data_IF_465661102217
#
_entry.id   IF_465661102217
#
_cell.length_a   1.000
_cell.length_b   1.000
_cell.length_c   1.000
_cell.angle_alpha   90.00
_cell.angle_beta   90.00
_cell.angle_gamma   90.00
#
_symmetry.space_group_name_H-M   'P 1'
#
loop_
_entity.id
_entity.type
_entity.pdbx_description
1 polymer ?
#
# COMPACT_ATOMS: atom_id res chain seq x y z
N UNK A 1 24.59 -14.95 -2.98
CA UNK A 1 23.57 -15.88 -4.01
C UNK A 1 22.51 -14.99 -4.56
N UNK A 2 22.01 -14.67 -5.73
CA UNK A 2 20.94 -14.24 -6.12
C UNK A 2 21.13 -13.70 -7.51
N UNK A 3 21.91 -13.35 -8.22
CA UNK A 3 21.52 -12.98 -10.10
C UNK A 3 21.27 -14.29 -11.18
N UNK A 4 22.12 -15.66 -10.58
CA UNK A 4 22.04 -16.57 -11.51
C UNK A 4 21.44 -17.33 -12.02
N UNK A 5 20.02 -17.56 -10.62
CA UNK A 5 18.96 -18.15 -11.02
C UNK A 5 17.66 -17.24 -11.28
N UNK A 6 17.97 -15.91 -11.40
CA UNK A 6 16.91 -14.90 -12.47
C UNK A 6 16.92 -15.25 -13.69
N UNK A 7 15.79 -14.90 -14.44
CA UNK A 7 15.44 -14.95 -15.58
C UNK A 7 16.28 -13.53 -16.30
N UNK A 8 16.22 -13.50 -17.55
CA UNK A 8 16.93 -12.24 -18.31
C UNK A 8 16.19 -10.65 -17.60
N UNK A 9 14.81 -10.85 -17.44
CA UNK A 9 13.97 -10.27 -17.42
C UNK A 9 13.47 -9.57 -15.83
N UNK A 10 13.78 -10.67 -15.09
CA UNK A 10 14.56 -10.56 -13.56
C UNK A 10 15.73 -9.66 -13.31
N UNK A 11 16.74 -9.94 -13.79
CA UNK A 11 17.80 -9.04 -13.74
C UNK A 11 17.76 -7.96 -14.02
N UNK A 12 17.11 -7.68 -15.44
CA UNK A 12 17.00 -6.74 -16.08
C UNK A 12 15.97 -5.52 -14.84
N UNK A 13 15.21 -5.98 -14.24
CA UNK A 13 14.23 -5.59 -13.17
C UNK A 13 14.95 -5.07 -12.38
N UNK A 14 16.00 -6.21 -11.58
CA UNK A 14 16.82 -5.83 -10.40
C UNK A 14 17.92 -4.97 -10.45
N UNK A 15 18.52 -5.18 -11.63
CA UNK A 15 19.17 -3.74 -11.52
C UNK A 15 19.01 -2.87 -12.45
N UNK A 16 17.67 -2.17 -12.65
CA UNK A 16 16.89 -1.18 -12.95
C UNK A 16 16.55 -0.35 -11.41
N UNK A 17 15.85 -1.38 -10.42
CA UNK A 17 14.90 -0.81 -9.43
C UNK A 17 15.82 -0.86 -7.87
N UNK A 18 17.05 -2.20 -8.26
CA UNK A 18 17.51 -2.21 -7.03
C UNK A 18 16.90 -2.94 -6.28
N UNK A 19 15.79 -3.71 -6.62
CA UNK A 19 14.75 -4.42 -5.93
C UNK A 19 14.96 -6.12 -6.16
N UNK A 20 15.61 -6.95 -5.75
CA UNK A 20 15.03 -8.30 -5.79
C UNK A 20 13.37 -8.95 -6.05
N UNK A 21 13.45 -9.30 -7.21
CA UNK A 21 11.77 -9.70 -7.79
C UNK A 21 10.90 -10.66 -6.51
N UNK A 22 11.87 -11.57 -6.26
CA UNK A 22 11.12 -12.68 -5.26
C UNK A 22 10.66 -11.42 -3.67
N UNK A 23 11.53 -10.33 -3.71
CA UNK A 23 11.02 -9.21 -2.55
C UNK A 23 9.62 -9.07 -2.37
N UNK A 24 8.99 -9.14 -3.96
CA UNK A 24 7.78 -8.21 -4.15
C UNK A 24 6.47 -9.16 -3.80
N UNK A 25 6.71 -10.19 -3.50
CA UNK A 25 5.52 -11.48 -3.58
C UNK A 25 6.29 -12.82 -2.50
N UNK A 26 5.30 -12.59 -1.69
CA UNK A 26 4.85 -14.13 -0.64
C UNK A 26 4.20 -15.11 -0.95
N UNK A 27 4.97 -16.58 -1.43
CA UNK A 27 4.62 -17.47 -2.03
C UNK A 27 5.27 -18.37 -1.56
N UNK A 28 4.36 -20.03 -1.81
CA UNK A 28 4.52 -21.29 -1.36
C UNK A 28 4.80 -21.68 0.03
N UNK A 29 5.51 -22.00 0.84
CA UNK A 29 5.93 -22.06 2.26
C UNK A 29 5.72 -21.20 2.99
N UNK A 30 6.12 -19.75 2.74
CA UNK A 30 6.68 -18.45 3.38
C UNK A 30 4.92 -18.01 3.51
N UNK A 31 4.06 -18.46 2.78
CA UNK A 31 2.32 -18.11 3.35
C UNK A 31 2.24 -19.02 4.60
N UNK A 32 2.66 -20.09 4.69
CA UNK A 32 2.15 -20.26 6.26
C UNK A 32 2.74 -19.97 7.12
N UNK A 33 4.39 -19.32 7.08
CA UNK A 33 4.74 -18.43 8.32
C UNK A 33 4.07 -17.41 8.62
N UNK A 34 3.54 -16.43 7.20
CA UNK A 34 2.50 -15.28 6.91
C UNK A 34 1.59 -15.22 7.77
N UNK A 35 0.75 -16.68 7.42
CA UNK A 35 -0.37 -16.50 8.19
C UNK A 35 -0.52 -17.31 9.57
N UNK A 36 0.98 -17.89 10.07
CA UNK A 36 1.01 -18.55 11.52
C UNK A 36 1.30 -16.57 12.23
N UNK A 37 2.25 -15.56 11.77
CA UNK A 37 2.62 -14.34 11.86
C UNK A 37 1.08 -13.50 12.23
N UNK A 38 0.21 -13.53 11.50
CA UNK A 38 -0.93 -12.67 11.08
C UNK A 38 -1.62 -13.05 12.42
N UNK A 39 -1.91 -14.73 12.68
CA UNK A 39 -2.76 -15.19 13.70
C UNK A 39 -2.08 -14.54 15.38
N UNK A 40 -0.68 -15.10 15.30
CA UNK A 40 0.26 -14.41 16.65
C UNK A 40 0.29 -12.87 16.58
N UNK A 41 0.23 -11.86 15.77
CA UNK A 41 0.13 -10.26 15.71
C UNK A 41 -1.12 -10.10 15.44
N UNK A 42 -1.83 -10.42 15.31
CA UNK A 42 -3.26 -10.40 15.31
C UNK A 42 -3.63 -9.30 13.74
N UNK A 43 -2.84 -9.41 12.54
CA UNK A 43 -2.81 -8.78 11.52
C UNK A 43 -4.02 -8.92 10.84
N UNK A 44 -4.66 -7.37 10.89
CA UNK A 44 -5.78 -6.84 10.45
C UNK A 44 -5.95 -5.83 9.23
N UNK A 45 -6.25 -5.81 8.32
CA UNK A 45 -5.97 -4.83 7.24
C UNK A 45 -6.30 -3.47 7.85
N UNK A 46 -7.62 -3.15 8.01
CA UNK A 46 -8.09 -1.85 9.20
C UNK A 46 -7.66 -1.22 10.00
N UNK A 47 -6.08 -2.25 10.49
CA UNK A 47 -5.38 -2.04 12.07
C UNK A 47 -3.60 -1.65 11.18
N UNK A 48 -3.79 -2.10 9.92
CA UNK A 48 -2.33 -1.75 9.50
C UNK A 48 -2.53 -0.40 9.03
N UNK A 49 -1.46 0.43 10.05
CA UNK A 49 -0.91 1.65 9.24
C UNK A 49 0.29 1.63 7.97
N UNK A 50 0.66 2.00 7.69
CA UNK A 50 1.88 2.25 6.54
C UNK A 50 3.48 2.05 7.83
N UNK A 51 3.51 2.43 8.60
CA UNK A 51 4.54 2.56 9.63
C UNK A 51 4.48 0.91 10.37
N UNK A 52 3.31 0.75 10.85
CA UNK A 52 2.77 -1.03 11.41
C UNK A 52 2.95 -2.00 10.08
N UNK A 53 2.88 -1.88 8.86
CA UNK A 53 3.57 -2.48 7.87
C UNK A 53 5.19 -2.72 7.86
N UNK A 54 5.95 -1.65 7.92
CA UNK A 54 7.21 -1.70 8.08
C UNK A 54 8.09 -2.20 9.47
N UNK A 55 7.00 -2.46 10.53
CA UNK A 55 7.56 -3.27 11.76
C UNK A 55 6.74 -4.36 11.04
N UNK A 56 5.94 -4.77 10.78
CA UNK A 56 5.50 -5.95 10.68
C UNK A 56 6.41 -6.53 9.25
N UNK A 57 7.08 -5.94 8.59
CA UNK A 57 8.16 -6.45 7.65
C UNK A 57 9.54 -6.74 8.37
N UNK A 58 9.72 -6.06 9.03
CA UNK A 58 11.00 -5.98 9.73
C UNK A 58 11.23 -7.57 10.68
N UNK A 59 9.80 -7.94 11.36
CA UNK A 59 9.26 -8.80 12.19
C UNK A 59 9.78 -9.94 11.58
N UNK A 60 9.18 -9.79 10.27
CA UNK A 60 8.66 -11.06 9.31
C UNK A 60 9.98 -11.24 8.55
N UNK A 61 10.29 -10.42 8.20
CA UNK A 61 12.11 -10.94 7.43
C UNK A 61 12.93 -12.20 8.32
N UNK A 62 13.09 -11.39 9.33
CA UNK A 62 13.62 -11.86 10.45
C UNK A 62 13.42 -13.26 10.61
N UNK A 63 12.49 -13.44 10.72
CA UNK A 63 11.69 -15.21 10.68
C UNK A 63 12.13 -16.06 9.87
N UNK A 64 11.73 -15.36 8.60
CA UNK A 64 11.77 -15.73 7.67
C UNK A 64 13.44 -16.18 7.45
N UNK A 65 14.19 -15.16 7.01
CA UNK A 65 15.62 -15.60 7.36
C UNK A 65 16.26 -16.65 8.74
N UNK A 66 15.80 -16.62 9.45
CA UNK A 66 15.77 -17.82 10.50
C UNK A 66 15.73 -19.02 10.52
N UNK A 67 14.30 -19.25 9.46
CA UNK A 67 13.69 -20.33 8.95
C UNK A 67 14.42 -21.08 8.08
N UNK A 68 15.19 -19.89 7.25
CA UNK A 68 15.93 -20.21 5.81
C UNK A 68 16.77 -19.64 5.50
N UNK A 69 18.30 -19.39 5.76
CA UNK A 69 18.69 -18.22 5.01
C UNK A 69 19.07 -18.18 3.69
N UNK A 70 18.75 -18.79 3.16
CA UNK A 70 18.71 -18.61 1.28
C UNK A 70 17.24 -17.98 1.16
N UNK A 71 16.64 -17.38 1.76
CA UNK A 71 14.76 -16.48 1.90
C UNK A 71 15.52 -15.41 1.29
N UNK A 72 14.99 -14.62 0.67
CA UNK A 72 14.95 -13.39 0.37
C UNK A 72 14.18 -12.57 1.17
N UNK A 73 14.59 -11.17 1.93
CA UNK A 73 13.23 -10.37 2.40
C UNK A 73 12.39 -9.42 1.85
N UNK A 74 11.34 -10.18 2.16
CA UNK A 74 10.16 -9.06 1.42
C UNK A 74 10.18 -7.74 1.60
N UNK A 75 9.49 -6.76 0.97
CA UNK A 75 9.09 -5.59 1.02
C UNK A 75 7.39 -5.54 1.76
N UNK A 76 7.32 -4.13 2.61
CA UNK A 76 5.83 -3.86 3.34
C UNK A 76 5.07 -4.59 2.45
N UNK A 77 5.00 -4.04 0.82
CA UNK A 77 4.38 -3.95 -0.03
C UNK A 77 3.40 -5.97 -0.29
N UNK A 78 4.33 -6.69 0.20
CA UNK A 78 4.26 -7.63 -0.53
C UNK A 78 3.51 -8.43 0.64
N UNK A 79 3.13 -8.01 1.99
CA UNK A 79 2.65 -7.93 3.15
C UNK A 79 1.51 -7.48 3.24
N UNK A 80 1.25 -6.20 2.75
CA UNK A 80 -0.13 -5.86 2.29
C UNK A 80 -1.01 -6.64 1.59
N UNK A 81 -0.21 -6.72 0.17
CA UNK A 81 -1.10 -7.75 -1.24
C UNK A 81 -1.55 -9.04 -0.66
N UNK A 82 -0.52 -9.91 0.29
CA UNK A 82 -1.11 -10.90 0.56
C UNK A 82 -1.89 -11.24 1.99
N UNK A 83 -1.72 -9.62 2.79
CA UNK A 83 -3.09 -10.26 3.52
C UNK A 83 -4.15 -9.72 3.06
N UNK A 84 -4.38 -8.71 2.25
CA UNK A 84 -5.44 -8.85 1.16
C UNK A 84 -6.01 -9.95 0.63
N UNK A 85 -4.96 -10.41 -0.36
CA UNK A 85 -5.64 -11.54 -0.31
C UNK A 85 -5.79 -12.67 0.56
N UNK A 86 -5.04 -13.36 1.51
CA UNK A 86 -5.80 -13.69 2.26
C UNK A 86 -6.85 -13.70 2.95
N UNK A 87 -6.90 -12.54 3.65
CA UNK A 87 -8.41 -11.68 4.14
C UNK A 87 -9.80 -12.16 3.11
N UNK A 88 -9.72 -11.80 1.93
CA UNK A 88 -10.60 -12.24 0.73
C UNK A 88 -11.31 -13.45 0.64
N UNK A 89 -9.96 -14.71 1.35
CA UNK A 89 -9.99 -15.97 1.05
C UNK A 89 -10.81 -16.54 2.58
N UNK A 90 -10.15 -15.87 3.34
CA UNK A 90 -10.93 -16.21 4.95
C UNK A 90 -12.46 -15.64 4.85
N UNK A 91 -13.03 -14.58 4.39
CA UNK A 91 -14.05 -13.72 4.13
C UNK A 91 -14.86 -15.31 3.29
N UNK A 92 -14.15 -15.71 2.09
CA UNK A 92 -14.75 -16.52 1.01
C UNK A 92 -15.17 -18.02 2.10
N UNK A 93 -14.58 -18.01 2.65
CA UNK A 93 -14.77 -19.73 3.72
C UNK A 93 -14.99 -19.44 4.71
N UNK A 94 -15.45 -18.51 5.79
CA UNK A 94 -16.65 -18.14 6.94
C UNK A 94 -18.00 -17.67 6.32
N UNK A 95 -18.40 -17.41 5.03
CA UNK A 95 -19.66 -17.20 4.41
C UNK A 95 -20.14 -18.50 3.58
N UNK A 96 -18.95 -19.02 2.64
CA UNK A 96 -19.11 -20.36 2.55
C UNK A 96 -19.40 -21.70 3.67
N UNK A 97 -18.66 -21.86 4.69
CA UNK A 97 -18.83 -22.81 5.94
C UNK A 97 -17.74 -23.51 5.17
N UNK A 98 -17.44 -23.62 4.05
CA UNK A 98 -16.63 -24.97 3.43
C UNK A 98 -15.07 -24.28 3.92
N UNK A 99 -14.36 -25.52 4.63
CA UNK A 99 -12.56 -25.15 5.17
C UNK A 99 -12.21 -25.72 4.50
N UNK A 100 -12.49 -26.45 3.56
CA UNK A 100 -11.74 -27.17 3.21
C UNK A 100 -10.46 -26.79 1.89
N UNK A 101 -9.41 -27.59 2.29
CA UNK A 101 -8.01 -26.86 1.58
C UNK A 101 -7.82 -27.96 0.31
N UNK A 102 -6.84 -27.97 -0.80
CA UNK A 102 -6.95 -28.38 -2.14
C UNK A 102 -6.46 -29.37 -1.77
N UNK A 103 -6.18 -30.15 -0.71
CA UNK A 103 -5.69 -31.47 -0.03
C UNK A 103 -7.33 -32.07 0.67
N UNK A 104 -8.19 -31.49 0.89
CA UNK A 104 -8.95 -31.78 1.55
C UNK A 104 -9.68 -31.85 2.96
N UNK A 105 -8.17 -31.09 3.36
CA UNK A 105 -7.67 -31.08 4.95
C UNK A 105 -8.43 -30.20 5.38
N UNK A 106 -9.10 -29.72 6.58
CA UNK A 106 -9.52 -28.28 6.90
C UNK A 106 -8.78 -27.51 8.23
N UNK A 107 -7.97 -27.93 8.49
CA UNK A 107 -7.30 -27.58 10.36
C UNK A 107 -7.17 -26.51 9.46
N UNK A 108 -6.38 -26.01 8.23
CA UNK A 108 -5.36 -25.19 8.44
C UNK A 108 -6.68 -23.57 7.98
N UNK A 109 -7.94 -23.87 7.32
CA UNK A 109 -8.86 -22.76 7.30
C UNK A 109 -9.62 -22.60 8.66
N UNK A 110 -9.47 -23.85 9.08
CA UNK A 110 -10.81 -23.79 10.17
C UNK A 110 -10.03 -22.95 11.68
N UNK A 111 -8.31 -23.25 11.72
CA UNK A 111 -7.29 -21.90 12.49
C UNK A 111 -7.56 -20.88 12.19
N UNK A 112 -7.05 -20.30 10.77
CA UNK A 112 -6.97 -19.12 10.09
C UNK A 112 -8.03 -18.27 10.36
N UNK A 113 -9.19 -18.89 9.79
CA UNK A 113 -10.76 -18.14 10.10
C UNK A 113 -11.09 -18.00 11.06
N UNK A 114 -10.71 -18.50 12.22
CA UNK A 114 -11.65 -17.71 13.53
C UNK A 114 -10.50 -17.06 14.37
N UNK A 115 -9.19 -16.93 13.42
CA UNK A 115 -8.33 -16.68 14.60
C UNK A 115 -8.34 -15.15 14.88
N UNK A 116 -8.84 -14.23 14.16
CA UNK A 116 -8.65 -12.56 13.57
C UNK A 116 -10.00 -12.11 12.66
N UNK A 117 -10.54 -11.85 13.77
CA UNK A 117 -12.04 -10.79 13.13
C UNK A 117 -11.76 -10.40 12.48
N UNK A 118 -12.32 -10.26 11.02
CA UNK A 118 -12.85 -9.11 10.30
C UNK A 118 -13.63 -7.95 9.96
N UNK A 119 -14.60 -8.15 10.83
CA UNK A 119 -15.41 -7.01 11.02
C UNK A 119 -16.52 -7.47 12.30
N UNK A 120 -17.57 -7.23 12.39
CA UNK A 120 -19.10 -7.18 12.90
C UNK A 120 -20.13 -8.29 12.50
N UNK A 121 -19.61 -9.07 11.41
CA UNK A 121 -20.43 -10.21 10.90
C UNK A 121 -19.39 -11.76 11.36
N UNK A 122 -18.48 -11.59 12.07
CA UNK A 122 -17.45 -12.92 11.80
C UNK A 122 -17.58 -13.10 13.23
N UNK A 123 -18.85 -14.51 13.26
CA UNK A 123 -18.97 -14.85 14.24
C UNK A 123 -20.64 -15.26 14.49
N UNK A 124 -21.63 -14.74 13.52
CA UNK A 124 -22.97 -15.25 13.19
C UNK A 124 -23.22 -16.31 12.77
N UNK A 125 -22.38 -17.59 13.05
CA UNK A 125 -23.43 -18.71 12.19
C UNK A 125 -24.62 -18.71 12.49
N UNK A 126 -25.01 -18.07 11.05
CA UNK A 126 -26.48 -18.29 10.93
C UNK A 126 -26.95 -19.74 10.83
N UNK A 127 -27.12 -20.23 11.32
CA UNK A 127 -27.28 -21.69 11.06
C UNK A 127 -29.03 -21.88 10.72
N UNK A 128 -29.85 -21.93 9.77
CA UNK A 128 -31.09 -22.24 9.28
C UNK A 128 -31.40 -22.06 7.76
N UNK A 129 -32.21 -23.15 7.31
CA UNK A 129 -33.05 -22.69 5.92
C UNK A 129 -33.29 -21.08 5.71
N UNK A 130 -32.90 -20.61 4.79
CA UNK A 130 -32.92 -19.64 4.48
C UNK A 130 -32.41 -17.88 5.08
N UNK A 131 -31.73 -18.47 5.59
CA UNK A 131 -30.78 -17.63 6.18
C UNK A 131 -29.42 -16.88 5.24
N UNK A 132 -29.80 -15.08 5.11
CA UNK A 132 -29.09 -14.35 4.36
C UNK A 132 -27.18 -14.77 4.00
N UNK A 133 -26.68 -14.81 3.33
CA UNK A 133 -25.23 -15.18 3.38
C UNK A 133 -24.76 -14.06 3.45
N UNK A 134 -23.51 -13.89 4.37
CA UNK A 134 -23.11 -12.89 4.95
C UNK A 134 -22.48 -12.18 3.11
N UNK A 135 -22.01 -11.05 3.38
CA UNK A 135 -22.18 -10.17 2.90
C UNK A 135 -20.69 -9.77 3.11
N UNK A 136 -19.96 -10.14 1.50
CA UNK A 136 -18.34 -10.26 1.82
C UNK A 136 -17.98 -8.91 2.02
N UNK A 137 -16.81 -8.39 3.02
CA UNK A 137 -16.46 -6.94 3.40
C UNK A 137 -16.36 -6.37 2.33
N UNK A 138 -16.88 -4.89 2.22
CA UNK A 138 -16.30 -4.37 1.11
C UNK A 138 -15.08 -3.88 1.45
N UNK A 139 -13.85 -3.69 0.41
CA UNK A 139 -12.43 -3.41 0.50
C UNK A 139 -12.35 -2.51 -0.36
N UNK A 140 -11.67 -1.47 0.16
CA UNK A 140 -10.74 -0.30 -0.53
C UNK A 140 -9.78 -0.44 -1.66
N UNK A 141 -9.59 -0.06 -2.73
CA UNK A 141 -9.22 -0.60 -4.01
C UNK A 141 -7.87 -0.38 -3.80
N UNK A 142 -7.49 1.00 -3.21
CA UNK A 142 -6.40 1.36 -3.37
C UNK A 142 -5.33 0.56 -2.01
N UNK A 143 -5.60 1.10 -0.65
CA UNK A 143 -4.93 0.41 0.11
C UNK A 143 -5.23 -1.29 0.57
N UNK A 144 -6.29 -1.56 0.16
CA UNK A 144 -6.73 -3.37 -0.13
C UNK A 144 -7.40 -3.48 1.29
N UNK A 145 -7.61 -2.34 2.59
CA UNK A 145 -8.16 -2.31 3.55
C UNK A 145 -9.82 -2.51 3.46
N UNK A 146 -10.08 -3.38 4.24
CA UNK A 146 -11.68 -3.66 4.82
C UNK A 146 -12.21 -2.18 5.23
N UNK A 147 -13.10 -1.55 4.37
CA UNK A 147 -13.73 -0.39 4.88
C UNK A 147 -14.62 -0.03 5.67
N UNK A 148 -15.29 -0.84 6.38
CA UNK A 148 -16.52 -0.83 7.40
C UNK A 148 -16.45 -2.23 8.14
N UNK A 149 -15.23 -2.29 9.30
CA UNK A 149 -15.22 -3.09 10.23
C UNK A 149 -16.13 -3.11 11.19
N UNK A 150 -16.21 -1.71 11.58
CA UNK A 150 -16.67 -0.97 12.71
C UNK A 150 -18.28 -0.41 12.76
N UNK A 151 -19.25 -0.09 13.86
CA UNK A 151 -20.30 0.12 13.95
C UNK A 151 -20.18 1.78 12.65
N UNK A 152 -21.32 2.09 12.60
CA UNK A 152 -21.28 3.31 11.89
C UNK A 152 -20.85 4.46 12.64
N UNK A 153 -19.80 5.53 11.79
CA UNK A 153 -18.66 6.17 12.65
C UNK A 153 -17.78 6.15 13.48
N UNK A 154 -17.39 4.66 13.58
CA UNK A 154 -16.21 4.29 13.97
C UNK A 154 -14.82 4.62 13.71
N UNK A 155 -14.06 4.77 14.40
CA UNK A 155 -12.34 5.59 13.75
C UNK A 155 -11.66 4.56 12.61
N UNK A 156 -11.80 2.79 12.59
CA UNK A 156 -11.53 2.05 11.78
C UNK A 156 -12.18 2.02 10.52
N UNK A 157 -13.75 2.76 10.65
CA UNK A 157 -14.03 2.65 9.45
C UNK A 157 -13.47 3.79 8.15
N UNK A 158 -13.06 3.06 7.18
CA UNK A 158 -12.67 3.94 6.19
C UNK A 158 -13.43 5.67 5.69
N UNK A 159 -12.89 6.29 5.57
CA UNK A 159 -13.51 7.55 4.87
C UNK A 159 -14.22 7.58 3.93
N UNK A 160 -15.81 8.27 3.53
CA UNK A 160 -16.10 7.85 2.51
C UNK A 160 -15.62 9.13 1.55
N UNK A 161 -15.33 8.52 0.38
CA UNK A 161 -14.65 9.29 -0.86
C UNK A 161 -12.95 9.35 -0.92
N UNK A 162 -12.22 9.12 -0.10
CA UNK A 162 -10.70 9.31 0.08
C UNK A 162 -10.55 8.09 1.30
N UNK A 163 -8.98 8.25 0.76
CA UNK A 163 -8.26 6.84 1.60
C UNK A 163 -7.64 7.36 2.72
N UNK A 164 -7.16 6.88 3.79
CA UNK A 164 -6.24 6.94 4.65
C UNK A 164 -5.11 8.16 4.58
N UNK A 165 -4.54 8.26 3.45
CA UNK A 165 -3.43 9.33 2.48
C UNK A 165 -4.31 10.45 2.25
N UNK A 166 -5.54 10.78 2.25
CA UNK A 166 -6.23 11.69 1.92
C UNK A 166 -6.57 11.32 0.34
N UNK A 167 -5.72 10.54 -0.67
CA UNK A 167 -5.83 10.94 -1.74
C UNK A 167 -7.52 10.12 -1.74
N UNK A 168 -7.74 10.48 -3.25
CA UNK A 168 -9.44 10.34 -3.83
C UNK A 168 -9.48 8.41 -4.05
N UNK A 169 -10.73 7.46 -3.29
CA UNK A 169 -10.63 6.57 -4.09
C UNK A 169 -11.02 6.18 -4.85
N UNK A 170 -10.96 6.77 -5.79
CA UNK A 170 -11.22 6.37 -7.81
C UNK A 170 -10.05 6.47 -7.91
N UNK A 171 -9.09 7.65 -7.27
CA UNK A 171 -7.76 7.41 -8.35
C UNK A 171 -6.69 6.69 -7.72
N UNK A 172 -6.78 5.46 -8.94
CA UNK A 172 -6.18 4.51 -9.10
C UNK A 172 -4.49 4.80 -9.37
N UNK A 173 -4.13 5.87 -10.35
CA UNK A 173 -2.91 6.23 -10.50
C UNK A 173 -1.98 6.85 -9.47
N UNK A 174 -2.58 7.36 -8.44
CA UNK A 174 -1.75 7.50 -7.18
C UNK A 174 -1.74 6.63 -6.48
N UNK A 175 -0.20 5.57 -6.21
CA UNK A 175 -0.09 4.58 -5.45
C UNK A 175 -0.34 4.67 -4.11
N UNK A 176 -1.30 4.37 -3.05
CA UNK A 176 -1.11 4.61 -1.56
C UNK A 176 0.04 3.57 -1.38
N UNK A 177 0.52 4.46 0.24
CA UNK A 177 0.64 5.37 0.88
C UNK A 177 0.74 6.33 0.20
N UNK A 178 0.20 7.65 0.00
CA UNK A 178 0.77 9.09 -0.05
C UNK A 178 1.35 9.55 1.56
N UNK A 179 2.28 10.52 1.49
CA UNK A 179 2.74 11.50 2.72
C UNK A 179 1.78 12.10 3.11
N UNK A 180 0.88 12.34 4.06
CA UNK A 180 0.27 12.98 4.95
C UNK A 180 0.24 14.19 4.56
N UNK A 181 -0.93 15.16 4.48
CA UNK A 181 -1.15 16.49 4.05
C UNK A 181 -0.86 16.74 2.73
N UNK A 182 -0.50 16.04 1.56
CA UNK A 182 -0.12 16.43 0.04
C UNK A 182 -1.89 16.07 0.01
N UNK A 183 -2.33 15.75 0.21
CA UNK A 183 -3.49 14.90 -0.15
C UNK A 183 -4.98 15.40 1.03
N UNK A 184 -6.34 15.94 0.64
CA UNK A 184 -6.74 16.18 1.78
C UNK A 184 -8.18 15.42 1.08
N UNK A 185 -9.28 15.05 1.56
CA UNK A 185 -10.63 14.40 1.52
C UNK A 185 -11.11 14.00 0.03
N UNK A 186 -9.55 13.72 -0.70
CA UNK A 186 -9.86 12.74 -1.75
C UNK A 186 -10.13 14.05 -3.09
N UNK A 187 -9.93 15.46 -3.04
CA UNK A 187 -10.21 16.40 -3.56
C UNK A 187 -9.29 17.91 -3.14
N UNK A 188 -8.19 18.08 -2.68
CA UNK A 188 -7.30 18.83 -2.25
C UNK A 188 -6.44 18.87 -2.76
N UNK A 189 -5.35 19.29 -3.06
CA UNK A 189 -3.55 18.91 -3.28
C UNK A 189 -3.28 20.20 -2.78
N UNK A 190 -1.77 20.13 -1.88
CA UNK A 190 -1.63 21.27 -0.89
C UNK A 190 -0.02 21.29 -1.40
N UNK A 191 0.58 21.93 -2.03
CA UNK A 191 2.02 21.97 -2.88
C UNK A 191 3.13 21.79 -1.61
N UNK A 192 2.91 22.71 -0.71
CA UNK A 192 3.55 23.14 0.43
C UNK A 192 4.47 21.74 0.70
N UNK A 193 3.52 20.54 1.61
CA UNK A 193 3.80 19.59 2.10
C UNK A 193 4.08 18.68 1.05
N UNK A 194 3.72 19.13 -0.23
CA UNK A 194 4.38 18.36 -1.44
C UNK A 194 5.88 18.87 -1.88
N UNK A 195 6.27 19.85 -1.78
CA UNK A 195 8.04 20.35 -1.81
C UNK A 195 8.64 20.27 -0.71
N UNK A 196 7.95 20.24 0.55
CA UNK A 196 8.39 19.70 1.77
C UNK A 196 8.88 18.14 1.83
N UNK A 197 8.05 17.57 1.18
CA UNK A 197 8.36 15.90 1.36
C UNK A 197 9.25 15.52 0.01
N UNK A 198 9.53 16.28 -1.19
CA UNK A 198 10.18 16.12 -1.54
C UNK A 198 11.90 16.36 -1.78
N UNK A 199 11.73 17.36 -0.70
CA UNK A 199 13.34 17.92 -0.06
C UNK A 199 13.78 16.56 0.38
N UNK A 200 12.41 16.48 1.45
CA UNK A 200 13.13 15.43 2.75
C UNK A 200 13.76 13.67 1.94
N UNK A 201 13.25 13.66 1.04
CA UNK A 201 13.32 12.17 -0.25
C UNK A 201 14.43 12.60 -0.83
N UNK A 202 14.55 13.72 -1.38
CA UNK A 202 16.05 14.21 -1.55
C UNK A 202 17.53 13.93 -0.64
N UNK A 203 17.14 13.88 0.19
CA UNK A 203 17.94 14.31 1.57
C UNK A 203 17.91 12.52 1.72
N UNK A 204 17.43 11.96 1.94
CA UNK A 204 17.07 10.28 1.44
C UNK A 204 18.41 9.72 0.74
N UNK A 205 17.41 10.23 -0.21
CA UNK A 205 18.30 9.21 -1.66
C UNK A 205 19.60 9.80 -2.16
N UNK A 206 19.70 11.24 -2.12
CA UNK A 206 21.15 12.11 -2.47
C UNK A 206 22.22 12.00 -1.94
N UNK A 207 21.58 12.77 -0.26
CA UNK A 207 22.51 13.05 0.34
C UNK A 207 23.20 11.94 1.42
N UNK A 208 22.21 11.48 1.54
CA UNK A 208 22.65 10.14 2.67
C UNK A 208 22.40 8.77 2.24
N UNK A 209 22.33 8.65 0.90
CA UNK A 209 22.37 8.02 -0.06
C UNK A 209 21.68 6.27 0.64
N UNK A 210 20.38 6.41 0.41
CA UNK A 210 20.01 5.39 0.76
C UNK A 210 19.59 5.06 -0.18
N UNK A 211 19.28 3.54 -0.54
CA UNK A 211 19.00 3.15 -1.54
C UNK A 211 17.06 3.10 -1.56
N UNK A 212 17.05 2.93 -2.80
CA UNK A 212 15.22 3.57 -3.03
C UNK A 212 14.16 1.79 -2.08
N UNK A 213 14.90 1.12 -1.80
CA UNK A 213 14.34 -0.59 -1.76
C UNK A 213 14.51 -0.06 -0.52
N UNK A 214 14.96 0.39 0.10
CA UNK A 214 14.96 0.85 1.75
C UNK A 214 14.07 1.41 2.34
N UNK A 215 13.47 2.87 1.50
CA UNK A 215 12.25 3.91 1.55
C UNK A 215 11.42 3.56 2.36
N UNK A 216 10.88 4.51 3.04
CA UNK A 216 9.32 4.29 3.90
C UNK A 216 8.19 3.95 2.51
N UNK A 217 7.00 2.92 2.48
CA UNK A 217 6.47 3.11 1.44
C UNK A 217 5.17 4.26 1.28
N UNK A 218 5.24 5.09 2.11
CA UNK A 218 4.83 6.52 1.30
C UNK A 218 6.10 7.20 0.78
N UNK A 219 6.96 7.25 1.01
CA UNK A 219 8.26 8.17 0.22
C UNK A 219 8.81 7.07 -0.87
N UNK A 220 8.38 5.81 -1.28
CA UNK A 220 8.30 5.51 -2.50
C UNK A 220 7.07 5.85 -3.48
N UNK A 221 6.26 5.37 -3.09
CA UNK A 221 4.82 5.87 -3.58
C UNK A 221 4.59 7.39 -4.08
N UNK A 222 5.52 8.27 -3.50
CA UNK A 222 5.80 9.43 -3.17
C UNK A 222 6.81 9.61 -4.41
N UNK A 223 7.54 8.97 -4.64
CA UNK A 223 8.69 9.04 -5.96
C UNK A 223 8.12 8.49 -7.25
N UNK A 224 7.46 7.26 -7.21
CA UNK A 224 6.82 6.80 -8.11
C UNK A 224 5.90 7.68 -8.96
N UNK A 225 4.80 8.70 -8.20
CA UNK A 225 4.10 9.56 -8.15
C UNK A 225 4.90 10.84 -8.73
N UNK A 226 6.56 11.33 -8.01
CA UNK A 226 6.90 12.49 -8.82
C UNK A 226 7.80 11.95 -10.54
N UNK A 227 7.72 10.89 -10.43
CA UNK A 227 9.23 10.60 -11.64
C UNK A 227 8.02 10.00 -12.59
N UNK A 228 6.46 9.70 -12.44
CA UNK A 228 5.81 9.89 -13.65
C UNK A 228 5.65 11.51 -14.02
N UNK A 229 5.74 12.35 -13.58
CA UNK A 229 5.07 13.42 -13.98
C UNK A 229 5.81 14.66 -13.83
N UNK A 230 7.18 14.66 -13.63
CA UNK A 230 8.09 15.63 -13.50
C UNK A 230 8.65 15.81 -15.17
N UNK A 231 8.58 17.07 -15.48
CA UNK A 231 9.44 17.44 -17.01
C UNK A 231 9.93 18.61 -16.40
N UNK A 232 11.06 18.95 -17.51
CA UNK A 232 11.54 20.18 -17.88
C UNK A 232 10.71 21.64 -18.51
N UNK A 233 10.32 22.70 -18.20
CA UNK A 233 9.81 23.45 -18.92
C UNK A 233 10.56 24.77 -18.85
N UNK A 234 11.28 25.55 -19.89
CA UNK A 234 11.47 26.60 -19.62
C UNK A 234 13.11 26.33 -18.88
N UNK A 235 13.92 25.43 -19.20
CA UNK A 235 14.64 24.99 -18.56
C UNK A 235 15.18 24.71 -16.72
N UNK A 236 13.56 24.96 -16.55
CA UNK A 236 12.95 24.70 -14.69
C UNK A 236 12.35 23.33 -14.81
N UNK A 237 12.76 22.30 -13.76
CA UNK A 237 12.23 21.29 -13.57
C UNK A 237 10.44 21.45 -12.69
N UNK A 238 9.34 20.98 -13.47
CA UNK A 238 8.17 21.02 -13.32
C UNK A 238 7.54 19.28 -12.92
N UNK A 239 6.32 19.69 -12.16
CA UNK A 239 5.29 18.97 -12.14
C UNK A 239 4.37 18.97 -12.45
N UNK A 240 3.99 18.35 -13.52
CA UNK A 240 2.67 18.45 -14.18
C UNK A 240 1.33 17.90 -13.09
N UNK A 241 0.93 19.40 -12.96
CA UNK A 241 -0.70 19.13 -12.08
C UNK A 241 -1.79 18.37 -12.63
N UNK A 242 -2.15 18.61 -13.63
CA UNK A 242 -3.26 18.01 -14.87
C UNK A 242 -3.20 16.18 -14.07
N UNK A 243 -2.03 15.90 -13.78
CA UNK A 243 -2.14 14.04 -13.51
C UNK A 243 -2.82 14.02 -12.61
N UNK A 244 -3.23 14.92 -11.66
CA UNK A 244 -4.00 14.37 -10.50
C UNK A 244 -6.12 14.48 -10.49
N UNK A 245 -6.06 14.73 -11.72
CA UNK A 245 -7.28 14.60 -12.34
C UNK A 245 -7.84 16.45 -11.93
N UNK A 246 -9.34 16.25 -13.10
CA UNK A 246 -9.65 17.46 -13.33
C UNK A 246 -10.81 17.65 -11.79
N UNK A 247 -11.15 16.50 -10.49
CA UNK A 247 -11.36 16.89 -9.59
C UNK A 247 -10.58 17.97 -8.42
N UNK A 248 -9.23 17.23 -8.57
CA UNK A 248 -8.59 17.70 -7.66
C UNK A 248 -8.60 19.58 -7.70
N UNK A 249 -8.90 20.05 -6.44
CA UNK A 249 -8.33 21.51 -6.08
C UNK A 249 -7.28 21.78 -5.55
N UNK A 250 -6.01 22.63 -6.18
CA UNK A 250 -4.92 23.03 -5.80
C UNK A 250 -4.99 23.93 -4.06
N UNK A 251 -4.52 24.17 -3.66
CA UNK A 251 -4.40 25.27 -2.61
C UNK A 251 -3.44 26.51 -3.36
N UNK A 252 -4.48 27.26 -3.29
CA UNK A 252 -3.56 28.53 -4.13
C UNK A 252 -3.37 29.86 -3.05
N UNK A 253 -3.66 29.22 -1.78
CA UNK A 253 -2.59 29.85 -0.61
C UNK A 253 -1.11 30.42 -0.64
N UNK A 254 -0.80 29.84 -1.43
CA UNK A 254 0.67 30.18 -1.53
C UNK A 254 0.95 31.10 -2.86
N UNK A 255 1.94 31.56 -2.66
CA UNK A 255 2.39 32.71 -4.10
C UNK A 255 2.49 32.18 -5.72
N UNK A 256 1.86 33.04 -6.36
CA UNK A 256 2.11 32.31 -8.12
C UNK A 256 3.01 32.55 -8.26
N UNK A 257 4.05 32.89 -8.12
CA UNK A 257 5.40 32.48 -8.27
C UNK A 257 5.77 30.87 -8.13
N UNK A 258 5.26 30.18 -7.78
CA UNK A 258 5.42 28.60 -7.29
C UNK A 258 5.00 27.84 -8.59
N UNK A 259 4.20 28.44 -9.58
CA UNK A 259 3.65 28.15 -10.74
C UNK A 259 3.73 28.78 -12.06
N UNK A 260 3.71 27.74 -12.97
CA UNK A 260 4.32 28.12 -14.49
C UNK A 260 2.73 27.48 -15.19
N UNK A 261 2.67 28.44 -15.82
CA UNK A 261 1.46 27.87 -16.88
C UNK A 261 1.80 28.11 -18.49
N UNK A 262 1.48 26.87 -19.17
CA UNK A 262 2.39 26.75 -20.57
C UNK A 262 1.10 25.75 -21.51
N UNK A 263 0.28 26.79 -21.82
CA UNK A 263 -1.29 26.67 -22.39
C UNK A 263 -2.16 26.38 -21.87
N UNK A 264 -3.20 25.20 -21.74
CA UNK A 264 -4.14 25.27 -20.56
C UNK A 264 -3.60 24.36 -19.42
N UNK A 265 -2.40 24.03 -19.21
CA UNK A 265 -1.63 23.09 -18.06
C UNK A 265 -1.17 24.01 -17.11
N UNK A 266 -1.28 23.65 -16.32
CA UNK A 266 -0.78 24.21 -14.80
C UNK A 266 0.62 23.56 -14.19
N UNK A 267 1.41 23.81 -14.18
CA UNK A 267 2.62 23.19 -13.53
C UNK A 267 3.35 23.72 -12.00
N UNK A 268 4.05 23.12 -11.35
CA UNK A 268 4.49 23.09 -9.85
C UNK A 268 5.83 23.56 -10.33
N UNK A 269 6.61 24.33 -9.68
CA UNK A 269 8.12 24.47 -9.74
C UNK A 269 8.33 23.86 -8.65
N UNK A 270 9.36 22.88 -9.11
CA UNK A 270 10.42 22.20 -8.25
C UNK A 270 11.79 22.98 -8.31
N UNK A 271 11.50 24.08 -8.17
CA UNK A 271 13.02 25.28 -7.28
C UNK A 271 13.16 24.78 -5.86
N UNK A 272 12.53 23.73 -5.52
CA UNK A 272 13.20 23.53 -3.75
C UNK A 272 14.52 22.49 -3.66
N UNK A 273 14.55 22.12 -4.79
CA UNK A 273 15.74 21.15 -5.50
C UNK A 273 16.50 22.13 -6.49
N UNK A 274 16.10 23.30 -6.41
CA UNK A 274 17.76 24.13 -7.08
C UNK A 274 19.02 24.10 -6.69
N UNK A 275 20.09 24.05 -7.31
CA UNK A 275 21.44 24.37 -6.61
C UNK A 275 21.87 25.81 -6.20
#
# INVERSE_FOLDING_TARGET
PGFSSLTRSQRLFATCSGIHPKSLSINGDEVFLFMDMRMEFQWVSYGMTPCRWADATTTFNSRLMAANPSYIPKMPRALLNKLGEMEKKISEHVATGNYASKSGKTEFWTKHCSAVPLGKNDGKTLTGPGTKRTRKPQTCNRCQTIMYPGPRNSPENHKLGYCSDGVSQKNLDIQWPQPQGIFTKGKNFYPIPFLQTLRLIYDELIIQKRPIGELAMESQAFVDLVGKQVCELEKTLVFKLDCLGPEISIDTSIPDSFFMKNNNTSYLRLDCLSD
#
